data_IF_268665404174
#
_entry.id   IF_268665404174
#
_cell.length_a   1.000
_cell.length_b   1.000
_cell.length_c   1.000
_cell.angle_alpha   90.00
_cell.angle_beta   90.00
_cell.angle_gamma   90.00
#
_symmetry.space_group_name_H-M   'P 1'
#
loop_
_entity.id
_entity.type
_entity.pdbx_description
1 polymer ?
#
# COMPACT_ATOMS: atom_id res chain seq x y z
N UNK A 1 -42.71 65.81 51.66
CA UNK A 1 -43.99 66.05 51.40
C UNK A 1 -44.04 65.13 50.42
N UNK A 2 -45.22 64.54 50.24
CA UNK A 2 -45.69 62.80 49.16
C UNK A 2 -45.96 63.76 48.15
N UNK A 3 -45.56 62.93 46.70
CA UNK A 3 -46.65 62.67 45.76
C UNK A 3 -46.20 61.51 44.97
N UNK A 4 -47.12 60.06 44.83
CA UNK A 4 -46.77 58.86 44.36
C UNK A 4 -46.43 59.11 42.56
N UNK A 5 -46.00 57.71 42.16
CA UNK A 5 -46.09 57.25 40.97
C UNK A 5 -45.70 55.86 41.02
N UNK A 6 -46.84 55.13 41.05
CA UNK A 6 -46.76 53.67 40.55
C UNK A 6 -45.86 53.17 39.00
N UNK A 7 -44.94 52.15 38.80
CA UNK A 7 -44.79 51.89 37.76
C UNK A 7 -45.11 50.28 37.68
N UNK A 8 -45.76 49.66 37.09
CA UNK A 8 -45.87 48.38 37.07
C UNK A 8 -44.80 47.68 35.74
N UNK A 9 -44.04 47.34 35.83
CA UNK A 9 -42.92 46.49 34.57
C UNK A 9 -43.05 45.45 34.57
N UNK A 10 -43.30 44.17 33.79
CA UNK A 10 -44.10 43.22 33.73
C UNK A 10 -43.17 42.59 32.99
N UNK A 11 -42.75 41.62 34.13
CA UNK A 11 -41.36 40.36 33.40
C UNK A 11 -41.86 39.89 31.82
N UNK A 12 -40.93 39.79 31.18
CA UNK A 12 -40.86 39.41 29.62
C UNK A 12 -39.93 38.56 29.68
N UNK A 13 -40.15 37.25 30.03
CA UNK A 13 -39.10 36.18 29.68
C UNK A 13 -39.17 35.46 28.37
N UNK A 14 -38.03 36.14 27.88
CA UNK A 14 -37.64 36.01 26.49
C UNK A 14 -37.30 34.39 26.55
N UNK A 15 -37.91 33.06 26.16
CA UNK A 15 -38.11 32.09 25.43
C UNK A 15 -37.62 31.91 24.44
N UNK A 16 -36.24 31.88 24.03
CA UNK A 16 -35.51 31.66 22.97
C UNK A 16 -36.03 30.61 22.08
N UNK A 17 -37.22 30.80 21.41
CA UNK A 17 -37.62 29.28 20.30
C UNK A 17 -36.01 29.20 19.57
N UNK A 18 -35.60 28.18 19.21
CA UNK A 18 -34.25 28.17 18.54
C UNK A 18 -35.61 27.57 17.84
N UNK A 19 -35.43 27.62 16.36
CA UNK A 19 -36.00 27.03 15.07
C UNK A 19 -34.66 26.62 14.53
N UNK A 20 -35.23 25.04 14.79
CA UNK A 20 -34.52 23.65 13.84
C UNK A 20 -35.06 23.97 12.68
N UNK A 21 -33.98 24.90 11.47
CA UNK A 21 -34.08 24.76 9.91
C UNK A 21 -33.78 23.06 9.65
N UNK A 22 -34.28 22.44 9.67
CA UNK A 22 -33.94 21.31 8.50
C UNK A 22 -33.40 21.80 7.40
N UNK A 23 -31.99 21.46 7.38
CA UNK A 23 -31.12 21.39 5.89
C UNK A 23 -31.49 19.61 5.68
N UNK A 24 -32.06 19.54 4.10
CA UNK A 24 -31.48 18.43 3.22
C UNK A 24 -30.50 17.24 3.71
N UNK A 25 -30.13 16.64 2.81
CA UNK A 25 -29.26 15.55 2.73
C UNK A 25 -27.70 16.17 2.37
N UNK A 26 -27.43 16.44 3.23
CA UNK A 26 -25.92 16.15 3.23
C UNK A 26 -25.08 16.35 1.52
N UNK A 27 -24.50 17.63 1.73
CA UNK A 27 -23.07 17.77 0.58
C UNK A 27 -21.94 17.51 2.36
N UNK A 28 -21.71 16.45 2.61
CA UNK A 28 -20.31 16.69 3.75
C UNK A 28 -19.98 17.87 3.19
N UNK A 29 -19.40 18.60 5.06
CA UNK A 29 -18.58 19.46 5.27
C UNK A 29 -16.92 19.00 4.93
N UNK A 30 -16.31 19.32 4.15
CA UNK A 30 -14.82 18.87 4.68
C UNK A 30 -14.32 18.10 6.14
N UNK A 31 -14.05 16.71 6.56
CA UNK A 31 -13.89 16.53 7.32
C UNK A 31 -12.54 17.15 7.66
N UNK A 32 -12.36 17.67 9.00
CA UNK A 32 -11.33 18.79 9.21
C UNK A 32 -10.16 18.37 9.08
N UNK A 33 -9.78 18.54 8.08
CA UNK A 33 -8.28 18.51 7.76
C UNK A 33 -7.87 17.50 6.38
N UNK A 34 -9.08 16.98 5.55
CA UNK A 34 -8.67 16.26 4.69
C UNK A 34 -8.98 17.15 3.52
N UNK A 35 -8.25 17.58 2.66
CA UNK A 35 -8.53 18.30 1.14
C UNK A 35 -9.38 17.47 0.73
N UNK A 36 -10.55 18.05 -0.42
CA UNK A 36 -11.74 17.91 -0.88
C UNK A 36 -11.03 16.86 -2.38
N UNK A 37 -9.88 17.03 -2.83
CA UNK A 37 -9.09 16.05 -3.67
C UNK A 37 -8.91 14.74 -2.99
N UNK A 38 -8.58 14.79 -2.16
CA UNK A 38 -8.93 13.23 -1.21
C UNK A 38 -9.93 12.87 -0.66
N UNK A 39 -10.90 13.86 -0.26
CA UNK A 39 -12.27 13.22 0.43
C UNK A 39 -13.44 12.36 -0.23
N UNK A 40 -13.79 11.22 0.68
CA UNK A 40 -14.30 9.96 0.10
C UNK A 40 -15.79 10.48 0.07
N UNK A 41 -16.25 11.96 0.15
CA UNK A 41 -17.43 12.67 -0.50
C UNK A 41 -17.36 13.10 -2.06
N UNK A 42 -15.91 12.83 -2.77
CA UNK A 42 -15.91 13.35 -3.67
C UNK A 42 -15.66 12.43 -5.11
N UNK A 43 -16.40 10.93 -4.34
CA UNK A 43 -16.48 9.78 -5.50
C UNK A 43 -17.70 10.02 -6.38
N UNK A 44 -17.21 9.68 -7.49
CA UNK A 44 -18.21 9.81 -8.38
C UNK A 44 -19.31 9.36 -8.57
N UNK A 45 -20.05 8.52 -8.13
CA UNK A 45 -21.16 8.25 -7.34
C UNK A 45 -20.94 7.46 -6.06
N UNK A 46 -20.56 8.84 -4.83
CA UNK A 46 -21.10 8.52 -3.72
C UNK A 46 -22.47 7.74 -3.15
N UNK A 47 -22.06 7.05 -1.88
CA UNK A 47 -23.60 6.65 -1.47
C UNK A 47 -24.02 5.33 -2.30
N UNK A 48 -23.52 4.64 -3.23
CA UNK A 48 -23.91 3.77 -4.60
C UNK A 48 -22.72 2.21 -4.63
N UNK A 49 -23.19 1.22 -4.57
CA UNK A 49 -22.25 0.16 -4.91
C UNK A 49 -21.70 -0.39 -3.54
N UNK A 50 -20.31 -0.16 -3.84
CA UNK A 50 -19.43 -0.23 -2.51
C UNK A 50 -19.50 0.75 -1.38
N UNK A 51 -19.27 1.72 -1.91
CA UNK A 51 -19.72 2.88 -0.57
C UNK A 51 -21.02 3.15 -0.29
N UNK A 52 -22.34 2.01 -0.61
CA UNK A 52 -23.56 2.30 0.31
C UNK A 52 -23.77 1.77 1.26
N UNK A 53 -24.10 3.02 2.28
CA UNK A 53 -24.03 3.08 3.80
C UNK A 53 -24.19 1.89 4.84
N UNK A 54 -23.63 1.58 5.79
CA UNK A 54 -23.49 0.42 5.83
C UNK A 54 -21.82 -0.47 5.36
N UNK A 55 -21.55 0.04 4.59
CA UNK A 55 -20.56 -1.01 3.34
C UNK A 55 -19.50 -0.07 3.70
N UNK A 56 -18.46 0.20 3.03
CA UNK A 56 -17.67 1.13 2.53
C UNK A 56 -17.63 2.93 2.43
N UNK A 57 -18.52 3.87 3.46
CA UNK A 57 -19.39 4.87 2.96
C UNK A 57 -18.00 5.89 3.28
N UNK A 58 -17.09 5.66 3.70
CA UNK A 58 -16.07 6.19 4.27
C UNK A 58 -14.22 6.37 3.91
N UNK A 59 -14.17 4.89 2.76
CA UNK A 59 -13.07 4.93 2.10
C UNK A 59 -12.42 5.90 1.71
N UNK A 60 -11.10 5.99 1.92
CA UNK A 60 -10.46 7.10 1.61
C UNK A 60 -10.05 6.65 -0.12
N UNK A 61 -9.93 7.76 -0.82
CA UNK A 61 -9.93 7.31 -2.48
C UNK A 61 -8.10 7.22 -2.67
N UNK A 62 -7.95 6.34 -3.42
CA UNK A 62 -6.56 5.19 -3.59
C UNK A 62 -5.45 6.57 -3.68
N UNK A 63 -5.90 7.96 -4.78
CA UNK A 63 -5.68 8.50 -5.35
C UNK A 63 -6.23 9.63 -5.43
N UNK A 64 -5.49 10.94 -5.24
CA UNK A 64 -6.41 12.64 -5.41
C UNK A 64 -7.27 11.92 -6.60
N UNK A 65 -8.71 12.84 -6.64
CA UNK A 65 -10.25 12.37 -7.54
C UNK A 65 -9.45 12.98 -8.42
N UNK A 66 -8.91 14.11 -8.98
CA UNK A 66 -7.98 15.16 -10.30
C UNK A 66 -6.93 14.64 -10.90
N UNK A 67 -6.32 13.73 -9.85
CA UNK A 67 -5.43 12.73 -10.36
C UNK A 67 -5.49 11.89 -11.72
N UNK A 68 -4.35 11.83 -12.70
CA UNK A 68 -4.62 11.22 -13.98
C UNK A 68 -4.90 9.66 -13.44
N UNK A 69 -4.02 9.12 -12.75
CA UNK A 69 -4.58 7.61 -12.00
C UNK A 69 -5.91 7.49 -11.58
N UNK A 70 -6.56 8.30 -10.84
CA UNK A 70 -7.82 8.19 -10.10
C UNK A 70 -8.73 8.18 -11.69
N UNK A 71 -8.85 9.28 -12.87
CA UNK A 71 -9.40 9.49 -13.58
C UNK A 71 -9.23 8.32 -14.52
N UNK A 72 -8.41 7.57 -14.61
CA UNK A 72 -8.59 6.45 -14.97
C UNK A 72 -8.91 5.24 -14.83
N UNK A 73 -8.95 4.83 -13.27
CA UNK A 73 -9.77 4.25 -12.59
C UNK A 73 -11.02 4.28 -13.08
N UNK A 74 -11.68 5.43 -13.00
CA UNK A 74 -12.95 5.91 -12.89
C UNK A 74 -13.92 5.76 -14.23
N UNK A 75 -12.69 5.64 -15.34
CA UNK A 75 -13.12 5.33 -16.51
C UNK A 75 -13.13 4.20 -17.12
N UNK A 76 -11.94 3.35 -16.49
CA UNK A 76 -12.24 2.00 -16.22
C UNK A 76 -13.37 1.22 -15.76
N UNK A 77 -13.78 1.79 -14.34
CA UNK A 77 -14.15 1.47 -13.45
C UNK A 77 -16.02 1.35 -13.85
N UNK A 78 -16.28 2.67 -15.26
CA UNK A 78 -17.69 2.63 -15.21
C UNK A 78 -17.62 1.79 -16.63
N UNK A 79 -16.61 1.33 -17.49
CA UNK A 79 -17.20 0.37 -18.60
C UNK A 79 -17.30 -0.97 -17.73
N UNK A 80 -16.88 -1.38 -16.46
CA UNK A 80 -17.54 -2.33 -15.88
C UNK A 80 -18.44 -2.23 -14.67
N UNK A 81 -19.10 -1.39 -14.96
CA UNK A 81 -20.31 -0.49 -14.50
C UNK A 81 -20.18 -0.31 -13.04
N UNK A 82 -19.20 -0.22 -12.39
CA UNK A 82 -18.37 0.79 -11.01
C UNK A 82 -18.29 1.97 -11.33
N UNK A 83 -18.42 3.22 -11.32
CA UNK A 83 -18.39 4.21 -11.43
C UNK A 83 -17.13 4.60 -10.60
N UNK A 84 -17.29 4.00 -9.34
CA UNK A 84 -16.53 4.58 -7.76
C UNK A 84 -14.99 3.64 -8.44
N UNK A 85 -14.78 2.67 -9.36
CA UNK A 85 -13.50 2.34 -9.98
C UNK A 85 -12.95 0.86 -8.88
N UNK A 86 -13.49 0.36 -7.45
CA UNK A 86 -12.93 -0.39 -6.74
C UNK A 86 -12.62 -1.97 -7.48
N UNK A 87 -13.87 -2.34 -8.28
CA UNK A 87 -13.57 -3.32 -8.64
C UNK A 87 -12.68 -3.80 -10.09
N UNK A 88 -11.68 -2.53 -10.34
CA UNK A 88 -11.05 -2.13 -11.30
C UNK A 88 -9.50 -2.91 -10.58
N UNK A 89 -9.18 -2.82 -9.07
CA UNK A 89 -8.13 -3.16 -8.36
C UNK A 89 -8.76 -4.83 -7.39
N UNK A 90 -9.70 -4.27 -7.43
CA UNK A 90 -10.57 -5.25 -5.75
C UNK A 90 -11.15 -6.77 -6.63
N UNK A 91 -11.76 -6.03 -7.89
CA UNK A 91 -12.60 -7.47 -8.51
C UNK A 91 -14.05 -7.62 -7.96
N UNK A 92 -14.50 -8.52 -7.83
CA UNK A 92 -15.60 -8.55 -7.31
C UNK A 92 -16.73 -8.20 -7.78
N UNK A 93 -18.81 -7.52 -7.17
CA UNK A 93 -19.59 -7.35 -7.96
C UNK A 93 -20.17 -6.09 -7.67
N UNK A 94 -19.71 -4.78 -8.02
CA UNK A 94 -20.32 -3.43 -7.20
C UNK A 94 -21.73 -3.48 -7.61
N UNK A 95 -22.36 -4.38 -8.13
CA UNK A 95 -23.93 -4.00 -8.74
C UNK A 95 -25.20 -4.42 -7.60
N UNK A 96 -24.30 -5.17 -6.61
CA UNK A 96 -25.10 -5.36 -5.26
C UNK A 96 -24.96 -5.15 -3.69
N UNK A 97 -25.57 -4.93 -2.99
CA UNK A 97 -25.69 -4.91 -1.62
C UNK A 97 -25.59 -5.85 -1.04
N UNK A 98 -25.70 -6.99 -1.45
CA UNK A 98 -25.10 -8.26 -0.79
C UNK A 98 -23.57 -8.45 -0.75
N UNK A 99 -23.50 -8.48 0.46
CA UNK A 99 -21.97 -8.86 1.11
C UNK A 99 -21.27 -9.83 0.34
N UNK A 100 -21.87 -10.70 0.41
CA UNK A 100 -21.35 -12.12 -0.02
C UNK A 100 -21.59 -12.29 -1.42
N UNK A 101 -22.57 -11.87 -2.47
CA UNK A 101 -22.41 -11.49 -3.80
C UNK A 101 -21.24 -10.76 -4.13
N UNK A 102 -21.34 -9.21 -3.34
CA UNK A 102 -20.27 -8.39 -3.94
C UNK A 102 -19.04 -8.47 -3.56
N UNK A 103 -18.69 -9.42 -2.82
CA UNK A 103 -17.17 -10.04 -2.25
C UNK A 103 -16.45 -11.42 -3.09
N UNK A 104 -17.81 -12.10 -3.46
CA UNK A 104 -17.43 -13.48 -4.07
C UNK A 104 -16.14 -13.00 -5.31
N UNK A 105 -15.21 -13.83 -5.41
CA UNK A 105 -14.13 -13.66 -5.79
C UNK A 105 -13.40 -12.35 -6.29
N UNK A 106 -13.52 -11.56 -4.88
CA UNK A 106 -12.63 -10.03 -4.46
C UNK A 106 -11.49 -10.70 -3.95
N UNK A 107 -10.27 -9.67 -4.52
CA UNK A 107 -9.13 -9.45 -4.25
C UNK A 107 -9.00 -8.53 -3.11
N UNK A 108 -8.27 -9.38 -2.01
CA UNK A 108 -8.55 -8.80 -0.80
C UNK A 108 -7.14 -7.63 -0.79
N UNK A 109 -5.62 -7.97 -1.71
CA UNK A 109 -5.06 -8.03 -1.14
C UNK A 109 -4.24 -7.23 -2.86
N UNK A 110 -4.89 -6.38 -3.53
CA UNK A 110 -4.56 -5.82 -4.77
C UNK A 110 -3.01 -5.31 -5.41
N UNK A 111 -2.31 -5.20 -4.07
CA UNK A 111 -1.19 -4.27 -4.43
C UNK A 111 -0.25 -5.92 -4.53
N UNK A 112 -0.58 -6.80 -4.07
CA UNK A 112 0.65 -7.87 -4.27
C UNK A 112 1.11 -8.58 -5.44
N UNK A 113 2.30 -8.62 -5.97
CA UNK A 113 2.80 -8.81 -6.98
C UNK A 113 2.36 -10.53 -7.52
N UNK A 114 1.93 -11.42 -6.67
CA UNK A 114 1.64 -12.87 -7.27
C UNK A 114 -0.19 -12.51 -8.25
N UNK A 115 -0.56 -10.93 -7.99
CA UNK A 115 -1.69 -11.22 -8.94
C UNK A 115 -1.26 -11.32 -10.27
N UNK A 116 -1.48 -12.32 -10.98
CA UNK A 116 -0.89 -12.39 -12.36
C UNK A 116 -1.85 -11.31 -13.51
N UNK A 117 -3.16 -11.63 -13.30
CA UNK A 117 -3.98 -10.63 -14.53
C UNK A 117 -4.67 -9.64 -13.40
N UNK A 118 -4.35 -8.25 -13.36
CA UNK A 118 -4.74 -7.42 -12.89
C UNK A 118 -4.40 -6.04 -12.17
N UNK A 119 -5.25 -5.67 -10.85
CA UNK A 119 -4.98 -4.44 -10.37
C UNK A 119 -3.92 -3.44 -11.16
N UNK A 120 -2.45 -3.38 -10.51
CA UNK A 120 -1.23 -2.54 -10.48
C UNK A 120 -1.43 -2.73 -12.35
N UNK A 121 -1.50 -4.10 -12.63
CA UNK A 121 -1.03 -4.24 -13.87
C UNK A 121 -1.92 -4.00 -14.67
N UNK A 122 -2.96 -3.95 -14.92
CA UNK A 122 -4.09 -2.85 -16.20
C UNK A 122 -2.94 -1.67 -16.27
N UNK A 123 -2.60 -1.27 -16.23
CA UNK A 123 -1.38 0.14 -16.45
C UNK A 123 -0.28 0.09 -16.30
N UNK A 124 0.50 -0.72 -15.37
CA UNK A 124 1.92 -0.70 -15.18
C UNK A 124 2.37 -2.35 -15.41
N UNK A 125 1.82 -2.92 -16.32
CA UNK A 125 2.32 -4.01 -16.91
C UNK A 125 4.14 -4.20 -16.75
N UNK A 126 4.67 -3.21 -17.36
CA UNK A 126 5.66 -2.95 -17.33
C UNK A 126 6.64 -3.28 -15.75
N UNK A 127 6.10 -2.77 -14.79
CA UNK A 127 6.59 -2.62 -13.58
C UNK A 127 6.40 -4.05 -12.60
N UNK A 128 5.03 -4.87 -13.17
CA UNK A 128 5.36 -6.05 -13.20
C UNK A 128 6.19 -7.11 -12.81
N UNK A 129 6.77 -7.22 -14.01
CA UNK A 129 8.01 -7.73 -14.76
C UNK A 129 9.32 -7.13 -14.08
N UNK A 130 9.53 -5.81 -13.59
CA UNK A 130 10.54 -5.40 -13.22
C UNK A 130 10.49 -5.44 -11.21
N UNK A 131 9.34 -5.42 -10.77
CA UNK A 131 8.60 -5.99 -9.40
C UNK A 131 9.29 -7.74 -8.94
N UNK A 132 9.38 -8.49 -9.91
CA UNK A 132 9.73 -9.75 -9.49
C UNK A 132 11.29 -9.68 -9.56
N UNK A 133 12.07 -9.00 -10.50
CA UNK A 133 13.35 -8.98 -10.54
C UNK A 133 14.26 -8.04 -9.77
N UNK A 134 13.99 -7.19 -9.22
CA UNK A 134 14.49 -6.47 -8.29
C UNK A 134 15.40 -6.84 -7.15
N UNK A 135 16.53 -5.85 -6.55
CA UNK A 135 17.30 -6.52 -5.40
C UNK A 135 16.49 -6.69 -3.66
N UNK A 136 15.32 -6.30 -4.26
CA UNK A 136 14.90 -5.96 -3.53
C UNK A 136 13.83 -7.50 -2.76
N UNK A 137 13.38 -7.80 -4.13
CA UNK A 137 12.69 -9.36 -3.89
C UNK A 137 13.30 -10.55 -3.89
N UNK A 138 14.40 -10.66 -5.18
CA UNK A 138 15.46 -11.44 -5.67
C UNK A 138 16.25 -11.88 -4.16
N UNK A 139 16.52 -10.57 -3.40
CA UNK A 139 17.44 -10.77 -2.37
C UNK A 139 19.58 -11.30 -2.46
N UNK A 140 19.52 -11.36 -3.94
CA UNK A 140 20.84 -12.16 -4.71
C UNK A 140 21.99 -11.57 -3.60
N UNK A 141 22.07 -10.56 -3.64
CA UNK A 141 23.22 -9.76 -2.90
C UNK A 141 23.18 -10.01 -1.32
N UNK A 142 21.91 -10.10 -0.75
CA UNK A 142 22.36 -10.48 0.43
C UNK A 142 22.24 -12.00 0.83
N UNK A 143 22.14 -12.67 -0.20
CA UNK A 143 22.10 -13.85 0.15
C UNK A 143 23.13 -14.51 -0.34
N UNK A 144 23.80 -14.37 -1.27
CA UNK A 144 25.21 -14.05 -1.67
C UNK A 144 26.37 -13.82 -0.63
N UNK A 145 25.85 -12.46 -0.05
CA UNK A 145 26.98 -11.95 0.88
C UNK A 145 26.93 -12.39 2.51
N UNK A 146 25.87 -13.60 2.23
CA UNK A 146 25.62 -14.50 3.66
C UNK A 146 26.38 -15.66 3.40
N UNK A 147 26.25 -16.37 2.73
CA UNK A 147 27.11 -17.38 1.85
C UNK A 147 28.48 -17.33 1.62
N UNK A 148 29.38 -16.24 1.54
CA UNK A 148 30.20 -15.57 1.33
C UNK A 148 30.78 -14.93 2.90
N UNK A 149 30.26 -15.08 3.97
CA UNK A 149 30.38 -15.00 5.19
C UNK A 149 30.91 -16.54 5.70
N UNK A 150 29.93 -17.41 5.57
CA UNK A 150 30.17 -18.77 5.53
C UNK A 150 30.77 -19.61 4.69
N UNK A 151 32.01 -19.44 4.71
CA UNK A 151 33.07 -20.12 3.72
C UNK A 151 32.71 -20.14 2.40
N UNK A 152 32.38 -18.86 1.91
CA UNK A 152 32.05 -18.71 0.79
C UNK A 152 31.80 -20.21 -0.20
N UNK A 153 30.80 -20.78 -0.05
CA UNK A 153 30.25 -21.55 -0.68
C UNK A 153 29.92 -21.55 -2.47
N UNK A 154 29.47 -20.52 -2.36
CA UNK A 154 29.33 -20.28 -3.93
C UNK A 154 30.34 -19.18 -4.69
N UNK A 155 31.30 -19.05 -3.65
CA UNK A 155 32.61 -17.94 -4.27
C UNK A 155 31.90 -16.70 -3.96
N UNK A 156 32.21 -15.81 -5.43
CA UNK A 156 31.96 -14.56 -5.49
C UNK A 156 30.88 -14.62 -6.25
N UNK A 157 30.17 -15.98 -6.74
CA UNK A 157 29.36 -15.97 -8.25
C UNK A 157 27.67 -15.27 -6.89
N UNK A 158 26.55 -15.11 -7.32
CA UNK A 158 25.66 -14.82 -7.09
C UNK A 158 24.75 -15.56 -7.91
N UNK A 159 24.55 -16.96 -7.27
CA UNK A 159 23.87 -18.55 -7.95
C UNK A 159 22.48 -18.34 -7.43
N UNK A 160 22.02 -18.02 -6.26
CA UNK A 160 20.73 -17.81 -5.48
C UNK A 160 19.98 -16.23 -5.06
N UNK A 161 18.49 -16.60 -5.66
CA UNK A 161 17.43 -15.71 -5.14
C UNK A 161 16.62 -16.19 -3.89
N UNK A 162 15.89 -15.48 -3.60
CA UNK A 162 14.62 -15.56 -2.93
C UNK A 162 13.70 -16.51 -3.37
N UNK A 163 13.81 -16.64 -5.35
CA UNK A 163 12.69 -17.53 -6.05
C UNK A 163 13.71 -17.53 -7.08
N UNK A 164 13.39 -18.23 -7.57
CA UNK A 164 13.84 -19.45 -8.58
C UNK A 164 13.28 -17.98 -10.11
N UNK A 165 14.46 -17.82 -10.70
CA UNK A 165 14.23 -16.18 -11.98
C UNK A 165 14.65 -16.29 -12.99
N UNK A 166 14.35 -15.84 -14.02
CA UNK A 166 15.82 -15.81 -15.27
C UNK A 166 14.85 -14.14 -15.72
N UNK A 167 15.97 -13.42 -16.51
CA UNK A 167 15.40 -12.29 -17.12
C UNK A 167 15.23 -12.81 -18.82
N UNK A 168 14.09 -12.86 -19.37
CA UNK A 168 12.88 -13.52 -20.04
C UNK A 168 12.74 -12.26 -21.41
N UNK A 169 13.24 -10.96 -20.66
CA UNK A 169 12.62 -9.84 -21.87
C UNK A 169 14.20 -9.05 -22.42
N UNK A 170 15.51 -10.09 -21.76
CA UNK A 170 16.26 -9.35 -22.30
C UNK A 170 17.20 -8.40 -21.60
N UNK A 171 18.39 -8.11 -22.21
CA UNK A 171 19.37 -7.43 -20.94
C UNK A 171 19.11 -5.99 -21.16
N UNK A 172 18.06 -5.59 -21.94
CA UNK A 172 17.94 -3.85 -22.29
C UNK A 172 16.62 -3.30 -21.40
N UNK A 173 16.73 -2.65 -20.45
CA UNK A 173 15.71 -1.97 -19.53
C UNK A 173 14.60 -1.27 -20.32
N UNK A 174 13.22 -1.57 -19.77
CA UNK A 174 12.06 -1.61 -20.67
C UNK A 174 11.57 0.18 -20.41
N UNK A 175 11.93 0.40 -19.48
CA UNK A 175 12.00 1.95 -18.68
C UNK A 175 13.60 2.72 -19.22
N UNK A 176 12.97 3.93 -18.78
CA UNK A 176 14.64 4.89 -18.57
C UNK A 176 14.52 5.18 -20.17
N UNK A 177 15.34 6.35 -20.11
CA UNK A 177 16.07 7.23 -21.21
C UNK A 177 16.66 6.59 -21.90
N UNK A 178 17.68 7.08 -23.48
CA UNK A 178 18.42 6.46 -23.79
C UNK A 178 19.86 6.17 -23.46
N UNK A 179 20.14 7.41 -22.65
CA UNK A 179 21.37 7.58 -22.17
C UNK A 179 21.26 7.12 -20.74
N UNK A 180 20.42 6.51 -20.20
CA UNK A 180 20.13 5.59 -18.58
C UNK A 180 19.79 3.90 -19.44
N UNK A 181 19.41 3.68 -20.66
CA UNK A 181 19.69 2.57 -21.02
C UNK A 181 21.65 2.03 -21.71
N UNK A 182 21.94 3.27 -22.17
CA UNK A 182 23.21 3.15 -22.08
C UNK A 182 24.35 3.00 -21.17
N UNK A 183 23.72 3.34 -19.77
CA UNK A 183 24.52 3.39 -19.18
C UNK A 183 24.15 2.68 -18.36
N UNK A 184 23.01 1.70 -18.34
CA UNK A 184 22.94 0.67 -17.72
C UNK A 184 23.84 -0.68 -18.09
N UNK A 185 23.92 -0.80 -19.62
CA UNK A 185 24.63 -0.78 -20.68
C UNK A 185 26.05 -1.39 -19.71
N UNK A 186 26.54 -0.40 -20.21
CA UNK A 186 28.05 -0.18 -19.29
C UNK A 186 28.34 -0.63 -18.00
N UNK A 187 27.46 -0.40 -17.26
CA UNK A 187 27.59 -1.10 -15.72
C UNK A 187 27.56 -2.50 -15.80
N UNK A 188 26.65 -3.28 -16.49
CA UNK A 188 26.59 -4.72 -16.64
C UNK A 188 27.45 -5.29 -17.25
N UNK A 189 28.47 -4.73 -18.58
CA UNK A 189 29.72 -4.94 -18.42
C UNK A 189 30.78 -5.10 -18.14
N UNK A 190 30.61 -3.92 -17.24
CA UNK A 190 31.67 -3.73 -15.81
C UNK A 190 31.44 -4.38 -15.03
N UNK A 191 30.18 -5.01 -14.41
CA UNK A 191 30.09 -5.70 -12.96
C UNK A 191 29.31 -6.86 -13.68
N UNK A 192 29.27 -7.81 -14.06
CA UNK A 192 28.02 -8.72 -14.53
C UNK A 192 27.63 -9.84 -13.85
N UNK A 193 28.49 -9.53 -12.53
CA UNK A 193 27.90 -10.84 -11.36
C UNK A 193 26.55 -9.93 -10.57
N UNK A 194 26.29 -8.33 -10.75
CA UNK A 194 25.52 -7.42 -10.24
C UNK A 194 24.29 -7.63 -10.98
N UNK A 195 23.92 -8.09 -12.11
CA UNK A 195 23.17 -8.28 -13.22
C UNK A 195 22.95 -9.59 -13.97
N UNK A 196 22.67 -11.02 -13.14
CA UNK A 196 22.83 -12.09 -13.10
C UNK A 196 21.48 -12.77 -14.28
N UNK A 197 21.78 -13.12 -15.11
CA UNK A 197 20.84 -13.57 -16.45
C UNK A 197 19.65 -14.51 -15.44
N UNK A 198 20.26 -15.14 -14.77
CA UNK A 198 19.59 -16.39 -13.82
C UNK A 198 19.65 -16.62 -12.29
N UNK A 199 18.82 -16.56 -11.35
CA UNK A 199 19.21 -16.93 -10.14
C UNK A 199 18.08 -17.98 -9.81
N UNK A 200 18.46 -19.35 -9.67
CA UNK A 200 18.48 -20.42 -8.62
C UNK A 200 17.49 -20.04 -7.23
N UNK A 201 16.37 -21.09 -6.88
CA UNK A 201 16.20 -20.62 -5.56
C UNK A 201 16.85 -21.25 -4.13
N UNK A 202 17.22 -20.50 -3.76
CA UNK A 202 18.01 -20.42 -2.54
C UNK A 202 17.82 -22.24 -1.84
N UNK A 203 18.77 -23.21 -1.68
CA UNK A 203 18.00 -24.16 -0.96
C UNK A 203 17.48 -24.10 0.21
N UNK A 204 16.72 -25.47 0.10
CA UNK A 204 16.28 -25.36 1.85
C UNK A 204 17.05 -25.56 3.03
N UNK A 205 16.42 -25.56 3.96
CA UNK A 205 17.69 -25.57 4.79
C UNK A 205 17.16 -26.83 5.62
N UNK A 206 18.11 -27.54 6.03
CA UNK A 206 18.30 -28.79 7.55
C UNK A 206 19.01 -28.57 8.46
N UNK A 207 17.62 -28.09 9.68
CA UNK A 207 18.77 -27.74 10.51
C UNK A 207 18.94 -28.97 11.66
N UNK A 208 18.34 -30.04 11.34
CA UNK A 208 19.35 -31.03 12.29
C UNK A 208 19.80 -31.55 11.70
N UNK A 209 20.84 -31.12 10.49
CA UNK A 209 22.31 -31.46 9.97
C UNK A 209 22.96 -30.52 10.16
N UNK A 210 22.98 -29.73 11.08
CA UNK A 210 23.68 -28.39 11.55
C UNK A 210 25.48 -28.98 11.62
N UNK A 211 25.35 -29.81 12.97
CA UNK A 211 26.32 -30.68 13.11
C UNK A 211 27.37 -30.86 12.32
N UNK A 212 26.76 -31.74 10.98
CA UNK A 212 27.77 -32.25 10.28
C UNK A 212 27.87 -31.51 8.86
N UNK A 213 26.72 -30.86 8.43
CA UNK A 213 26.50 -29.57 7.68
C UNK A 213 26.06 -27.81 7.82
N UNK A 214 27.24 -27.71 8.92
CA UNK A 214 27.50 -25.86 9.10
C UNK A 214 26.96 -24.93 8.18
N UNK A 215 26.95 -25.28 7.02
CA UNK A 215 26.13 -24.61 5.72
C UNK A 215 24.98 -24.58 6.11
N UNK A 216 23.87 -25.00 6.04
CA UNK A 216 22.46 -25.53 6.98
C UNK A 216 22.70 -24.14 7.87
N UNK A 217 23.50 -24.02 8.82
CA UNK A 217 23.24 -22.53 9.69
C UNK A 217 22.83 -21.18 8.62
N UNK A 218 23.51 -21.22 7.98
CA UNK A 218 23.38 -19.35 6.80
C UNK A 218 22.21 -20.06 5.86
N UNK A 219 21.87 -21.14 5.68
CA UNK A 219 20.60 -21.36 4.70
C UNK A 219 19.18 -20.93 5.80
N UNK A 220 19.28 -21.83 7.50
CA UNK A 220 18.27 -21.47 8.45
C UNK A 220 18.54 -19.74 8.80
N UNK A 221 18.91 -19.11 8.62
CA UNK A 221 19.56 -18.25 9.25
C UNK A 221 18.89 -16.90 8.18
N UNK A 222 19.06 -17.55 6.86
CA UNK A 222 18.27 -16.81 6.18
C UNK A 222 17.12 -16.87 5.94
N UNK A 223 16.67 -17.94 5.57
CA UNK A 223 15.25 -18.33 5.29
C UNK A 223 14.42 -17.84 6.73
N UNK A 224 15.56 -18.16 7.68
CA UNK A 224 14.15 -18.04 9.28
C UNK A 224 13.92 -16.49 9.75
N UNK A 225 14.92 -15.20 9.06
CA UNK A 225 15.13 -14.40 9.73
C UNK A 225 15.15 -12.79 8.45
N UNK A 226 15.71 -13.46 7.57
CA UNK A 226 15.50 -12.73 6.37
C UNK A 226 14.26 -12.38 5.20
N UNK A 227 14.65 -14.05 5.17
CA UNK A 227 13.61 -13.94 3.44
C UNK A 227 11.93 -14.22 3.72
N UNK A 228 11.64 -14.49 5.28
CA UNK A 228 10.36 -14.84 5.49
C UNK A 228 9.22 -13.05 5.29
N UNK A 229 10.15 -12.23 5.07
CA UNK A 229 9.45 -10.99 5.00
C UNK A 229 10.00 -9.67 3.91
N UNK A 230 10.13 -10.75 2.65
CA UNK A 230 10.43 -9.53 1.62
C UNK A 230 9.36 -9.25 0.73
N UNK A 231 9.46 -8.28 0.16
CA UNK A 231 8.62 -7.80 -0.67
C UNK A 231 6.92 -8.77 -1.43
N UNK A 232 7.46 -10.14 -1.75
CA UNK A 232 6.51 -10.62 -1.87
C UNK A 232 5.64 -10.75 -0.99
N UNK A 233 5.63 -10.78 0.41
CA UNK A 233 4.90 -11.59 1.15
C UNK A 233 4.17 -9.91 2.40
N UNK A 234 3.90 -10.23 3.79
CA UNK A 234 3.03 -9.34 4.13
C UNK A 234 4.28 -9.32 5.40
N UNK A 235 4.54 -10.28 5.40
CA UNK A 235 5.96 -10.63 7.21
C UNK A 235 5.04 -11.32 8.07
N UNK A 236 5.31 -11.28 9.31
CA UNK A 236 5.15 -11.47 10.88
C UNK A 236 4.12 -10.83 10.98
N UNK A 237 3.41 -9.26 10.52
CA UNK A 237 2.17 -8.51 11.03
C UNK A 237 2.20 -8.39 12.29
N UNK A 238 3.05 -8.12 12.73
CA UNK A 238 3.55 -7.36 14.23
C UNK A 238 4.03 -5.77 14.74
N UNK A 239 3.78 -5.18 16.16
CA UNK A 239 4.34 -3.93 15.70
C UNK A 239 5.04 -3.59 15.39
N UNK A 240 5.16 -2.48 14.48
CA UNK A 240 6.46 -1.87 13.60
C UNK A 240 6.78 -2.61 12.46
N UNK A 241 6.16 -3.84 12.27
CA UNK A 241 6.78 -4.88 11.22
C UNK A 241 5.22 -4.65 9.94
N UNK A 242 4.38 -4.09 10.43
CA UNK A 242 3.39 -3.51 9.48
C UNK A 242 3.69 -2.77 7.81
N UNK A 243 3.55 -3.89 7.06
CA UNK A 243 3.58 -3.50 5.06
C UNK A 243 2.38 -4.43 4.56
N UNK A 244 2.06 -3.82 3.90
CA UNK A 244 1.27 -4.46 2.79
C UNK A 244 2.52 -5.81 2.11
N UNK A 245 1.83 -6.14 1.06
CA UNK A 245 2.58 -7.19 -0.22
C UNK A 245 2.85 -6.64 -1.49
N UNK A 246 4.12 -6.61 -2.00
CA UNK A 246 4.46 -6.13 -3.60
C UNK A 246 4.53 -4.97 -3.34
N UNK A 247 3.39 -4.26 -4.86
CA UNK A 247 3.57 -2.66 -4.70
C UNK A 247 3.08 -1.96 -3.57
N UNK A 248 2.18 -2.55 -2.44
CA UNK A 248 1.70 -2.11 -1.50
C UNK A 248 2.85 -1.82 -0.21
N UNK A 249 3.95 -2.58 -0.18
CA UNK A 249 5.08 -2.75 0.92
C UNK A 249 5.27 -1.50 0.96
N UNK A 250 5.58 -0.86 -0.15
CA UNK A 250 6.11 0.76 0.09
C UNK A 250 4.83 1.63 -0.40
N UNK A 251 4.29 1.67 -1.28
CA UNK A 251 3.35 2.23 -1.35
C UNK A 251 2.14 2.84 -0.96
N UNK A 252 1.51 1.46 0.33
CA UNK A 252 0.41 1.99 0.83
C UNK A 252 0.86 2.28 2.26
N UNK A 253 0.09 2.89 2.48
CA UNK A 253 0.94 3.73 4.19
C UNK A 253 0.46 2.73 5.49
N UNK A 254 1.66 2.52 6.05
CA UNK A 254 1.29 1.45 7.55
C UNK A 254 1.51 2.56 8.59
N UNK A 255 0.82 2.56 9.89
CA UNK A 255 1.89 2.60 11.29
C UNK A 255 2.52 1.71 12.23
N UNK A 256 3.09 2.18 13.10
CA UNK A 256 4.00 1.39 13.69
C UNK A 256 2.55 0.44 14.46
N UNK A 257 1.57 0.80 14.72
CA UNK A 257 0.63 0.28 15.48
C UNK A 257 -0.32 -1.02 14.27
N UNK A 258 -0.31 -0.17 13.05
CA UNK A 258 -0.97 -1.48 12.10
C UNK A 258 -2.10 -0.77 12.58
N UNK A 259 -3.00 0.23 12.96
CA UNK A 259 -4.54 1.05 12.85
C UNK A 259 -4.44 0.97 12.00
N UNK A 260 -6.29 1.11 11.32
CA UNK A 260 -6.67 2.21 10.33
C UNK A 260 -7.09 3.46 10.73
N UNK A 261 -6.77 4.51 10.17
CA UNK A 261 -6.68 5.72 10.57
C UNK A 261 -7.69 6.73 10.14
N UNK A 262 -8.46 6.28 8.99
CA UNK A 262 -9.38 6.62 7.66
C UNK A 262 -10.71 6.61 8.39
N UNK A 263 -11.44 7.32 7.45
CA UNK A 263 -13.02 7.50 7.89
C UNK A 263 -14.02 6.23 7.55
N UNK A 264 -13.81 5.03 7.17
CA UNK A 264 -14.15 4.09 6.72
C UNK A 264 -14.59 3.22 7.83
N UNK A 265 -15.76 3.31 8.39
CA UNK A 265 -16.45 2.48 9.73
C UNK A 265 -16.74 0.66 9.49
N UNK A 266 -16.75 0.13 8.31
CA UNK A 266 -16.70 -0.88 8.55
C UNK A 266 -14.89 -1.52 8.61
N UNK A 267 -14.20 -0.59 8.47
CA UNK A 267 -12.72 -0.98 9.23
C UNK A 267 -12.30 -0.65 10.40
N UNK A 268 -12.31 -1.65 11.30
CA UNK A 268 -11.84 -1.53 12.67
C UNK A 268 -10.89 -0.81 12.56
N UNK A 269 -10.85 0.57 13.67
CA UNK A 269 -9.62 1.64 14.38
C UNK A 269 -8.90 0.88 15.36
N UNK A 270 -9.30 0.07 16.13
CA UNK A 270 -8.46 -0.35 17.24
C UNK A 270 -7.59 -2.11 17.19
N UNK A 271 -8.12 -2.58 15.94
CA UNK A 271 -7.79 -4.10 15.70
C UNK A 271 -6.25 -3.11 14.61
N UNK A 272 -5.55 -4.54 15.03
CA UNK A 272 -3.74 -4.29 14.68
C UNK A 272 -4.23 -5.25 13.21
N UNK A 273 -2.76 -4.41 12.15
CA UNK A 273 -3.01 -5.59 10.50
C UNK A 273 -3.88 -4.53 9.64
N UNK A 274 -3.64 -3.37 9.87
CA UNK A 274 -4.79 -2.47 8.59
C UNK A 274 -3.57 -1.33 8.24
N UNK A 275 -4.05 -1.29 7.22
CA UNK A 275 -3.54 0.28 6.84
C UNK A 275 -3.55 1.36 7.13
N UNK A 276 -2.78 2.32 7.47
CA UNK A 276 -3.08 3.65 8.10
C UNK A 276 -3.88 4.70 7.37
N UNK A 277 -4.46 4.47 6.01
CA UNK A 277 -5.26 5.11 5.24
C UNK A 277 -5.63 4.35 3.83
N UNK A 278 -6.37 4.02 3.41
CA UNK A 278 -6.42 3.57 2.03
C UNK A 278 -5.97 5.03 0.41
N UNK A 279 -5.08 5.04 0.71
CA UNK A 279 -4.30 6.10 0.01
C UNK A 279 -3.05 5.62 -0.73
N UNK A 280 -2.44 6.10 -1.62
CA UNK A 280 -0.70 5.72 -2.60
C UNK A 280 -0.36 6.70 -2.02
N UNK A 281 1.39 6.22 -1.11
CA UNK A 281 1.97 7.34 -1.55
C UNK A 281 2.97 6.73 -2.37
N UNK A 282 3.82 7.87 -3.07
CA UNK A 282 4.61 7.46 -3.86
C UNK A 282 5.75 8.47 -4.01
N UNK A 283 5.78 9.43 -5.58
CA UNK A 283 6.47 10.72 -5.81
C UNK A 283 5.93 11.55 -4.93
N UNK A 284 6.81 12.55 -5.30
CA UNK A 284 6.39 14.19 -4.36
C UNK A 284 5.04 14.73 -5.34
N UNK A 285 4.45 14.02 -6.06
CA UNK A 285 3.32 14.66 -6.73
C UNK A 285 2.17 13.58 -6.16
N UNK A 286 2.34 12.39 -5.78
CA UNK A 286 1.25 11.45 -5.03
C UNK A 286 0.95 12.41 -2.90
N UNK A 287 0.25 13.12 -3.30
CA UNK A 287 -0.01 13.20 -1.72
C UNK A 287 -1.14 12.34 -1.17
N UNK A 288 -0.88 11.98 0.41
CA UNK A 288 -1.64 11.37 1.25
C UNK A 288 -2.03 12.43 2.05
N UNK A 289 -3.38 13.03 2.53
CA UNK A 289 -3.56 13.12 3.55
C UNK A 289 -4.73 12.61 4.64
N UNK A 290 -4.42 13.10 5.91
CA UNK A 290 -5.17 12.09 7.12
C UNK A 290 -4.55 13.18 8.25
N UNK A 291 -6.14 13.13 9.04
CA UNK A 291 -6.14 14.23 10.11
C UNK A 291 -6.19 15.85 9.28
N UNK A 292 -4.74 16.08 10.70
CA UNK A 292 -4.12 17.55 9.96
C UNK A 292 -2.94 17.36 9.17
N UNK A 293 -2.70 16.29 8.80
CA UNK A 293 -1.38 15.68 8.25
C UNK A 293 -1.42 15.18 6.90
N UNK A 294 0.03 16.44 5.65
CA UNK A 294 -0.34 15.59 4.47
C UNK A 294 1.10 15.54 3.98
N UNK A 295 1.62 14.30 3.59
CA UNK A 295 2.69 13.99 3.05
C UNK A 295 2.89 13.65 1.45
N UNK A 296 3.85 13.59 1.14
CA UNK A 296 4.15 12.64 -0.34
C UNK A 296 5.19 12.31 -0.53
N UNK A 297 6.29 11.26 -1.39
CA UNK A 297 7.12 10.75 -1.27
C UNK A 297 6.85 9.02 -0.31
N UNK A 298 7.46 8.29 -0.49
CA UNK A 298 7.45 7.32 0.65
C UNK A 298 8.50 7.12 2.24
N UNK A 299 7.90 7.60 3.18
CA UNK A 299 8.46 7.87 4.04
C UNK A 299 9.72 7.10 4.81
N UNK A 300 10.61 7.43 4.90
CA UNK A 300 11.96 6.42 5.36
C UNK A 300 11.63 5.77 6.39
N UNK A 301 10.28 5.97 7.50
CA UNK A 301 9.51 5.34 8.35
C UNK A 301 8.96 3.86 7.25
N UNK A 302 8.62 3.65 6.24
CA UNK A 302 8.05 2.73 5.70
C UNK A 302 9.26 1.95 5.76
N UNK A 303 10.60 2.56 4.94
CA UNK A 303 11.90 1.42 4.42
C UNK A 303 12.02 0.61 5.92
N UNK A 304 11.84 1.64 7.30
CA UNK A 304 12.33 1.26 8.96
C UNK A 304 11.24 -0.08 9.58
N UNK A 305 10.01 -0.21 8.90
CA UNK A 305 9.67 -1.57 8.77
C UNK A 305 9.76 -2.46 8.86
N UNK A 306 10.83 -3.04 7.49
CA UNK A 306 11.84 -4.08 7.34
C UNK A 306 13.45 -3.69 7.50
N UNK A 307 13.38 -2.71 7.54
CA UNK A 307 14.83 -2.72 7.55
C UNK A 307 15.56 -1.97 9.51
N UNK A 308 14.43 -2.14 10.27
CA UNK A 308 14.72 -1.81 11.44
C UNK A 308 16.02 -2.80 12.16
N UNK A 309 16.06 -4.12 11.81
CA UNK A 309 16.60 -4.80 12.79
C UNK A 309 18.57 -4.80 12.06
N UNK A 310 18.46 -4.66 10.98
CA UNK A 310 19.98 -4.29 9.99
C UNK A 310 20.47 -3.29 9.79
N UNK A 311 19.48 -2.10 10.00
CA UNK A 311 19.91 -0.78 9.18
C UNK A 311 20.35 -0.85 8.07
N UNK A 312 20.49 -1.88 7.29
CA UNK A 312 21.05 -2.01 6.14
C UNK A 312 19.41 -1.75 5.04
N UNK A 313 19.33 -0.43 4.62
CA UNK A 313 18.45 0.01 2.79
C UNK A 313 19.67 -0.25 2.29
N UNK A 314 19.69 -1.41 1.60
CA UNK A 314 20.60 -1.48 0.10
C UNK A 314 20.58 -0.77 -1.03
#
# INVERSE_FOLDING_TARGET
MSKSGILFIISFSLACLVIYAFSGPGAGSPVEGISIQHSPDAYPANESGCLTSGCHEGIAPIRQHDSKMAKDIYELGNELDDPNGCVVCHMGNAKTGNKDVAHKNMISYPGSIWLEDGSCRHCHDEYYYNMHRNLMQTEAGKIQGALWGWGAQTGYDPIYGNYEISDTNGLTPDVGTPAYKEYMHRLRDKYPANFPEHLALLPEADINTIDEHPEQGVLTYLRSECLRCHVGVRGKQRRGDYHGDGCAACHIPFGDEGLYEGLDPSIPGDEPGHMLVHSIQSSRKAKVSLHDKTWSGIPPETCASCHNRGKRIG
#
